data_IF_104851456052
#
_entry.id   IF_104851456052
#
_cell.length_a   1.000
_cell.length_b   1.000
_cell.length_c   1.000
_cell.angle_alpha   90.00
_cell.angle_beta   90.00
_cell.angle_gamma   90.00
#
_symmetry.space_group_name_H-M   'P 1'
#
loop_
_entity.id
_entity.type
_entity.pdbx_description
1 polymer ?
#
# COMPACT_ATOMS: atom_id res chain seq x y z
N UNK A 1 19.72 40.12 -0.90
CA UNK A 1 19.10 38.94 0.76
C UNK A 1 19.15 37.65 1.19
N UNK A 2 20.19 37.86 1.95
CA UNK A 2 20.34 35.79 2.57
C UNK A 2 19.43 35.79 3.66
N UNK A 3 17.96 35.15 3.39
CA UNK A 3 17.47 34.48 4.87
C UNK A 3 18.40 33.27 4.82
N UNK A 4 18.42 33.91 6.42
CA UNK A 4 19.32 32.89 7.22
C UNK A 4 18.08 31.96 7.99
N UNK A 5 17.66 31.25 7.37
CA UNK A 5 16.57 29.89 8.20
C UNK A 5 17.40 29.31 9.12
N UNK A 6 17.61 29.73 10.50
CA UNK A 6 17.66 29.53 11.89
C UNK A 6 16.99 28.18 12.24
N UNK A 7 16.80 27.29 12.51
CA UNK A 7 15.78 26.31 12.34
C UNK A 7 16.12 26.17 13.93
N UNK A 8 14.57 26.72 14.55
CA UNK A 8 15.15 26.88 15.91
C UNK A 8 13.87 25.21 16.58
N UNK A 9 14.43 24.56 17.01
CA UNK A 9 14.19 23.15 17.96
C UNK A 9 14.38 23.43 19.62
N UNK A 10 12.47 23.23 20.14
CA UNK A 10 12.61 23.32 21.29
C UNK A 10 11.92 21.87 21.88
N UNK A 11 13.27 21.25 22.60
CA UNK A 11 13.05 20.28 23.25
C UNK A 11 12.23 20.21 24.81
N UNK A 12 11.29 20.05 24.86
CA UNK A 12 10.55 19.83 26.75
C UNK A 12 10.52 18.59 27.14
N UNK A 13 11.41 18.13 28.03
CA UNK A 13 11.08 17.37 28.83
C UNK A 13 10.44 17.39 29.82
N UNK A 14 9.29 17.26 30.46
CA UNK A 14 8.23 16.59 31.63
C UNK A 14 8.40 15.62 32.23
N UNK A 15 8.80 15.52 33.37
CA UNK A 15 8.85 14.07 34.66
C UNK A 15 7.87 14.74 35.38
N UNK A 16 7.06 13.41 35.75
CA UNK A 16 5.93 13.69 37.29
C UNK A 16 6.47 12.75 38.17
N UNK A 17 7.22 13.14 38.87
CA UNK A 17 7.50 12.94 39.83
C UNK A 17 6.71 12.54 41.19
N UNK A 18 5.59 11.81 41.62
CA UNK A 18 5.08 11.73 42.80
C UNK A 18 5.79 10.65 44.30
N UNK A 19 6.01 11.15 44.16
CA UNK A 19 6.35 10.14 45.90
C UNK A 19 5.14 9.60 45.99
N UNK A 20 4.60 7.90 45.90
CA UNK A 20 4.11 7.55 45.88
C UNK A 20 3.99 6.18 47.09
N UNK A 21 3.00 6.10 48.08
CA UNK A 21 3.66 4.51 49.06
C UNK A 21 3.67 3.22 48.02
N UNK A 22 3.89 2.19 49.10
CA UNK A 22 4.45 1.28 48.34
C UNK A 22 3.79 0.04 47.73
N UNK A 23 2.07 0.78 48.39
CA UNK A 23 1.17 -0.41 48.33
C UNK A 23 0.47 -0.16 46.73
N UNK A 24 0.60 0.80 45.95
CA UNK A 24 0.24 1.15 44.77
C UNK A 24 0.92 0.80 43.17
N UNK A 25 0.28 0.42 42.44
CA UNK A 25 1.12 0.28 41.40
C UNK A 25 0.72 1.43 40.14
N UNK A 26 1.89 2.15 39.70
CA UNK A 26 2.09 3.09 38.68
C UNK A 26 2.53 2.76 37.06
N UNK A 27 1.52 3.64 36.73
CA UNK A 27 2.34 3.38 35.14
C UNK A 27 3.20 4.97 34.72
N UNK A 28 4.75 5.02 34.44
CA UNK A 28 5.36 5.62 34.85
C UNK A 28 5.71 5.77 33.06
N UNK A 29 5.06 7.46 32.45
CA UNK A 29 4.95 7.24 30.71
C UNK A 29 5.91 8.38 30.77
N UNK A 30 6.95 8.13 29.49
CA UNK A 30 7.45 9.22 29.16
C UNK A 30 7.42 10.30 28.07
N UNK A 31 6.78 10.95 28.20
CA UNK A 31 6.09 11.74 27.29
C UNK A 31 7.43 12.91 26.41
N UNK A 32 7.49 12.75 25.27
CA UNK A 32 7.87 13.97 24.03
C UNK A 32 7.54 14.29 23.22
N UNK A 33 7.55 15.94 23.83
CA UNK A 33 6.51 16.87 22.52
C UNK A 33 7.84 17.39 21.59
N UNK A 34 7.51 17.25 20.41
CA UNK A 34 8.45 17.98 19.24
C UNK A 34 7.52 19.14 18.74
N UNK A 35 8.13 20.23 18.95
CA UNK A 35 7.44 21.32 17.90
C UNK A 35 8.70 21.76 17.28
N UNK A 36 8.20 21.65 15.74
CA UNK A 36 8.64 22.47 15.01
C UNK A 36 8.08 23.43 14.32
N UNK A 37 8.75 24.99 14.81
CA UNK A 37 7.92 25.32 13.75
C UNK A 37 7.99 25.46 12.43
N UNK A 38 7.01 25.81 11.58
CA UNK A 38 6.16 25.39 10.43
C UNK A 38 7.36 24.80 9.27
N UNK A 39 6.65 23.31 9.00
CA UNK A 39 7.85 22.75 7.96
C UNK A 39 8.17 23.64 6.74
N UNK A 40 8.99 23.31 6.43
CA UNK A 40 9.61 24.83 5.40
C UNK A 40 8.73 24.56 4.30
N UNK A 41 8.69 25.51 2.88
CA UNK A 41 7.84 25.65 1.89
C UNK A 41 8.04 24.24 0.73
N UNK A 42 8.98 23.65 1.42
CA UNK A 42 9.88 22.41 0.35
C UNK A 42 9.36 21.42 1.16
N UNK A 43 8.85 20.94 2.08
CA UNK A 43 8.22 20.21 2.86
C UNK A 43 6.67 19.97 2.16
N UNK A 44 6.26 19.95 0.73
CA UNK A 44 5.57 18.58 0.03
C UNK A 44 5.41 17.14 1.06
N UNK A 45 4.58 17.41 2.11
CA UNK A 45 4.17 15.85 2.59
C UNK A 45 3.94 15.01 1.08
N UNK A 46 4.43 13.66 1.12
CA UNK A 46 3.73 12.98 0.02
C UNK A 46 1.90 13.28 -0.48
N UNK A 47 1.98 13.97 -1.05
CA UNK A 47 0.51 15.13 -1.00
C UNK A 47 0.69 14.40 -2.84
N UNK A 48 1.59 13.81 -3.23
CA UNK A 48 1.47 13.34 -5.32
C UNK A 48 1.80 11.76 -5.23
N UNK A 49 2.41 11.09 -3.98
CA UNK A 49 2.73 9.87 -4.31
C UNK A 49 1.38 9.36 -4.32
N UNK A 50 0.21 9.72 -4.98
CA UNK A 50 -0.86 8.55 -5.17
C UNK A 50 -0.37 7.15 -5.96
N UNK A 51 -0.54 6.43 -5.27
CA UNK A 51 0.15 5.21 -5.77
C UNK A 51 -0.99 4.62 -7.08
N UNK A 52 -1.15 4.94 -8.30
CA UNK A 52 -1.91 4.70 -9.47
C UNK A 52 -1.75 2.94 -9.40
N UNK A 53 -3.02 2.62 -9.77
CA UNK A 53 -3.34 1.09 -10.16
C UNK A 53 -2.69 0.44 -11.31
N UNK A 54 -1.82 1.57 -12.08
CA UNK A 54 -1.71 1.57 -13.52
C UNK A 54 -0.05 1.77 -13.28
N UNK A 55 0.06 2.40 -12.28
CA UNK A 55 1.77 1.62 -11.84
C UNK A 55 1.70 0.60 -11.34
N UNK A 56 1.20 0.04 -10.43
CA UNK A 56 1.13 -1.07 -9.67
C UNK A 56 1.01 -2.52 -10.96
N UNK A 57 -0.01 -2.01 -11.61
CA UNK A 57 -0.04 -2.92 -13.07
C UNK A 57 1.20 -3.06 -13.66
N UNK A 58 1.73 -1.93 -14.50
CA UNK A 58 3.33 -2.07 -14.98
C UNK A 58 4.52 -2.33 -14.05
N UNK A 59 4.24 -2.13 -13.01
CA UNK A 59 5.39 -2.38 -12.28
C UNK A 59 5.24 -4.06 -12.39
N UNK A 60 4.09 -5.23 -12.16
CA UNK A 60 4.01 -6.32 -12.00
C UNK A 60 3.84 -7.10 -12.99
N UNK A 61 3.73 -6.18 -13.95
CA UNK A 61 3.75 -6.74 -15.79
C UNK A 61 5.38 -6.96 -16.32
N UNK A 62 6.32 -5.91 -15.74
CA UNK A 62 7.37 -5.46 -15.75
C UNK A 62 8.31 -6.51 -15.13
N UNK A 63 7.93 -6.60 -13.72
CA UNK A 63 8.45 -8.07 -12.63
C UNK A 63 8.54 -9.27 -13.46
N UNK A 64 7.04 -9.51 -13.81
CA UNK A 64 6.55 -11.01 -14.25
C UNK A 64 7.24 -11.04 -15.78
N UNK A 65 7.40 -9.96 -16.58
CA UNK A 65 8.68 -9.91 -18.11
C UNK A 65 9.84 -10.33 -17.81
N UNK A 66 10.69 -10.00 -16.94
CA UNK A 66 11.77 -10.10 -15.77
C UNK A 66 12.02 -11.84 -15.94
N UNK A 67 11.10 -12.55 -15.56
CA UNK A 67 10.71 -13.44 -14.91
C UNK A 67 10.40 -14.72 -15.29
N UNK A 68 10.28 -14.24 -17.41
CA UNK A 68 9.85 -15.16 -18.17
C UNK A 68 8.87 -15.84 -18.40
N UNK A 69 7.76 -14.73 -18.14
CA UNK A 69 6.21 -14.80 -18.34
C UNK A 69 5.96 -14.12 -18.50
N UNK A 70 4.47 -14.14 -19.51
CA UNK A 70 3.78 -12.77 -20.38
C UNK A 70 3.28 -11.80 -18.74
N UNK A 71 3.80 -11.15 -18.33
CA UNK A 71 3.49 -10.18 -17.13
C UNK A 71 2.05 -9.23 -17.54
N UNK A 72 1.56 -8.97 -18.98
CA UNK A 72 0.05 -8.30 -19.01
C UNK A 72 -1.02 -9.38 -19.33
N UNK A 73 -0.53 -10.61 -19.67
CA UNK A 73 -2.02 -11.76 -19.44
C UNK A 73 -1.57 -12.15 -17.90
N UNK A 74 -0.62 -11.69 -16.98
CA UNK A 74 -0.97 -12.44 -16.02
C UNK A 74 -1.68 -11.58 -14.89
N UNK A 75 -1.65 -9.81 -15.41
CA UNK A 75 -1.96 -9.18 -14.33
C UNK A 75 -3.60 -9.19 -14.83
N UNK A 76 -3.96 -9.40 -16.05
CA UNK A 76 -4.62 -9.70 -17.37
C UNK A 76 -5.61 -10.83 -16.49
N UNK A 77 -5.15 -11.92 -15.88
CA UNK A 77 -5.28 -13.01 -15.40
C UNK A 77 -6.10 -13.04 -13.97
N UNK A 78 -5.67 -12.05 -13.10
CA UNK A 78 -5.63 -11.61 -11.84
C UNK A 78 -7.06 -10.78 -11.65
N UNK A 79 -7.20 -9.87 -12.87
CA UNK A 79 -8.31 -9.26 -12.96
C UNK A 79 -9.67 -10.10 -12.79
N UNK A 80 -9.51 -11.00 -14.36
CA UNK A 80 -10.43 -12.18 -14.27
C UNK A 80 -10.78 -13.10 -13.40
N UNK A 81 -9.73 -13.42 -12.11
CA UNK A 81 -9.79 -14.12 -11.34
C UNK A 81 -10.60 -13.25 -10.01
N UNK A 82 -10.47 -12.01 -9.78
CA UNK A 82 -10.98 -11.35 -8.98
C UNK A 82 -12.59 -11.18 -9.62
N UNK A 83 -12.44 -11.30 -11.12
CA UNK A 83 -14.33 -10.78 -10.92
C UNK A 83 -15.34 -11.92 -10.95
N UNK A 84 -14.42 -13.21 -11.36
CA UNK A 84 -15.08 -14.18 -10.30
C UNK A 84 -15.75 -14.68 -8.89
N UNK A 85 -15.06 -13.52 -8.11
CA UNK A 85 -15.45 -14.00 -6.86
C UNK A 85 -16.31 -12.62 -6.07
N UNK A 86 -17.35 -12.98 -6.29
CA UNK A 86 -18.84 -11.86 -6.15
C UNK A 86 -18.56 -11.45 -4.31
N UNK A 87 -18.59 -12.65 -3.48
CA UNK A 87 -18.41 -11.87 -2.23
C UNK A 87 -16.91 -12.51 -1.56
N UNK A 88 -15.63 -11.93 -1.53
CA UNK A 88 -14.88 -11.80 -0.82
C UNK A 88 -14.48 -12.14 0.56
N UNK A 89 -14.66 -13.89 1.26
CA UNK A 89 -14.76 -14.10 2.65
C UNK A 89 -13.49 -13.34 3.52
N UNK A 90 -12.14 -13.83 2.47
CA UNK A 90 -10.48 -13.74 3.34
C UNK A 90 -10.22 -12.56 3.09
N UNK A 91 -9.60 -11.85 3.89
CA UNK A 91 -8.70 -10.36 3.95
C UNK A 91 -8.37 -10.26 2.36
N UNK A 92 -7.13 -11.16 2.65
CA UNK A 92 -6.41 -11.26 1.13
C UNK A 92 -7.39 -11.05 -0.04
N UNK A 93 -8.37 -12.03 -0.46
CA UNK A 93 -9.26 -11.69 -1.60
C UNK A 93 -9.97 -10.16 -1.41
N UNK A 94 -10.19 -9.75 -0.17
CA UNK A 94 -10.62 -8.28 -0.11
C UNK A 94 -9.74 -7.30 -0.95
N UNK A 95 -8.08 -7.57 -0.75
CA UNK A 95 -7.12 -6.65 -0.59
C UNK A 95 -6.95 -6.53 -1.95
N UNK A 96 -6.64 -8.03 -2.97
CA UNK A 96 -7.01 -8.45 -4.25
C UNK A 96 -7.65 -7.72 -4.97
N UNK A 97 -9.26 -7.70 -4.79
CA UNK A 97 -9.99 -7.41 -5.05
C UNK A 97 -10.09 -5.38 -5.34
N UNK A 98 -9.62 -4.92 -4.21
CA UNK A 98 -9.41 -3.72 -4.26
C UNK A 98 -8.05 -3.23 -5.32
N UNK A 99 -7.16 -3.84 -5.23
CA UNK A 99 -5.90 -3.56 -5.96
C UNK A 99 -6.61 -3.82 -7.43
N UNK A 100 -7.04 -4.85 -7.84
CA UNK A 100 -7.65 -5.48 -8.95
C UNK A 100 -9.17 -4.70 -9.40
N UNK A 101 -9.88 -3.93 -9.34
CA UNK A 101 -10.90 -3.26 -9.27
C UNK A 101 -10.59 -1.96 -10.49
N UNK A 102 -11.28 -2.09 -11.34
CA UNK A 102 -11.22 -1.36 -12.59
C UNK A 102 -11.95 0.20 -11.84
N UNK A 103 -10.87 1.04 -11.49
CA UNK A 103 -11.30 2.44 -11.33
C UNK A 103 -11.58 3.45 -12.31
N UNK A 104 -10.62 3.73 -13.66
CA UNK A 104 -10.12 4.76 -14.31
C UNK A 104 -9.63 3.89 -15.77
N UNK A 105 -9.94 4.80 -16.63
CA UNK A 105 -9.63 4.42 -17.90
C UNK A 105 -8.25 4.39 -18.67
N UNK A 106 -7.26 4.76 -17.36
CA UNK A 106 -6.04 4.74 -17.19
C UNK A 106 -5.35 2.99 -17.12
N UNK A 107 -6.43 2.52 -16.73
CA UNK A 107 -6.02 0.83 -16.72
C UNK A 107 -6.95 0.20 -18.19
N UNK A 108 -7.47 0.54 -18.63
CA UNK A 108 -8.34 -0.07 -19.72
C UNK A 108 -7.57 -0.85 -20.22
N UNK A 109 -5.93 -0.54 -21.04
CA UNK A 109 -5.12 -1.47 -21.43
C UNK A 109 -5.77 -3.05 -20.62
N UNK A 110 -5.54 -3.68 -18.97
CA UNK A 110 -6.06 -4.55 -19.22
C UNK A 110 -7.20 -5.11 -18.82
N UNK A 111 -8.64 -3.72 -18.66
CA UNK A 111 -9.79 -4.04 -18.29
C UNK A 111 -10.58 -4.26 -19.31
N UNK A 112 -10.32 -3.54 -20.55
CA UNK A 112 -10.88 -3.83 -21.90
C UNK A 112 -10.87 -4.84 -22.25
N UNK A 113 -11.22 -6.08 -22.19
CA UNK A 113 -11.18 -7.61 -22.35
C UNK A 113 -12.70 -8.17 -22.56
N UNK A 114 -12.88 -9.44 -23.53
CA UNK A 114 -14.04 -10.02 -23.24
C UNK A 114 -13.94 -11.14 -22.73
N UNK A 115 -14.71 -12.14 -22.17
CA UNK A 115 -14.68 -13.59 -21.87
C UNK A 115 -13.68 -14.27 -22.42
N UNK A 116 -13.60 -14.28 -23.74
CA UNK A 116 -12.29 -15.14 -24.65
C UNK A 116 -11.10 -14.64 -23.95
N UNK A 117 -11.10 -13.42 -23.83
CA UNK A 117 -9.61 -13.03 -23.77
C UNK A 117 -9.01 -13.57 -22.45
N UNK A 118 -10.22 -13.13 -21.17
CA UNK A 118 -9.99 -13.94 -19.95
C UNK A 118 -9.66 -15.32 -19.92
N UNK A 119 -9.86 -16.15 -20.84
CA UNK A 119 -9.41 -17.84 -20.85
C UNK A 119 -8.18 -18.05 -21.52
N UNK A 120 -7.70 -17.11 -22.66
CA UNK A 120 -6.72 -16.75 -23.35
C UNK A 120 -5.61 -16.64 -21.95
N UNK A 121 -5.60 -15.08 -21.14
CA UNK A 121 -5.15 -15.00 -20.27
C UNK A 121 -5.06 -15.85 -19.31
N UNK A 122 -5.88 -16.82 -19.10
CA UNK A 122 -5.64 -17.83 -17.69
C UNK A 122 -4.51 -18.51 -18.10
N UNK A 123 -4.77 -19.51 -19.80
CA UNK A 123 -4.21 -20.35 -19.97
C UNK A 123 -2.38 -19.78 -20.34
N UNK A 124 -2.33 -18.45 -20.38
CA UNK A 124 -1.33 -18.27 -20.87
C UNK A 124 -0.27 -17.89 -19.83
N UNK A 125 -0.77 -17.26 -18.25
CA UNK A 125 0.07 -16.85 -18.04
C UNK A 125 -0.05 -18.18 -16.74
N UNK A 126 0.68 -18.97 -16.18
CA UNK A 126 0.78 -19.92 -15.25
C UNK A 126 0.23 -19.33 -13.56
N UNK A 127 0.90 -18.25 -13.32
CA UNK A 127 0.86 -17.54 -11.91
C UNK A 127 -0.70 -16.97 -11.67
N UNK A 128 -1.01 -17.41 -10.92
CA UNK A 128 -2.68 -17.24 -10.03
C UNK A 128 -2.18 -16.41 -8.75
N UNK A 129 -2.67 -15.23 -8.65
CA UNK A 129 -2.66 -15.04 -7.38
C UNK A 129 -3.62 -15.77 -6.47
N UNK A 130 -4.26 -16.22 -6.84
CA UNK A 130 -5.66 -17.36 -5.79
C UNK A 130 -4.75 -18.51 -5.02
N UNK A 131 -3.46 -18.56 -5.89
CA UNK A 131 -2.84 -19.84 -5.71
C UNK A 131 -1.64 -19.47 -4.60
N UNK A 132 -1.49 -18.17 -4.48
CA UNK A 132 -0.31 -17.73 -3.61
C UNK A 132 -0.63 -18.33 -1.98
N UNK A 133 0.30 -19.01 -1.36
CA UNK A 133 0.06 -20.16 -0.26
C UNK A 133 -0.10 -19.19 1.03
N UNK A 134 -1.11 -18.75 1.92
CA UNK A 134 -1.62 -18.13 2.55
C UNK A 134 -0.77 -18.36 4.29
N UNK A 135 0.41 -18.59 4.05
CA UNK A 135 0.93 -18.59 5.52
C UNK A 135 1.36 -17.69 5.54
N UNK A 136 0.78 -16.69 5.69
CA UNK A 136 0.79 -15.07 6.15
C UNK A 136 -0.41 -14.65 6.67
N UNK A 137 -1.41 -15.55 6.80
CA UNK A 137 -2.83 -15.52 7.65
C UNK A 137 -2.76 -15.90 8.93
N UNK A 138 -1.43 -15.80 9.37
CA UNK A 138 -1.40 -16.74 11.15
C UNK A 138 -1.04 -14.90 12.14
#
# INVERSE_FOLDING_TARGET
NRYNDSYVFQLRFNFKANMVPWNQIFAQALGFRINWDDPPDNFHQYKNHFIHRRTIYNNIETVLDKNGVNGFHCVRRAICEMETIPDPRKIYHKLLKMVFRQQSSATDKWHNKTSEDCEQSISLCPISPLHVSLFTDV
#
